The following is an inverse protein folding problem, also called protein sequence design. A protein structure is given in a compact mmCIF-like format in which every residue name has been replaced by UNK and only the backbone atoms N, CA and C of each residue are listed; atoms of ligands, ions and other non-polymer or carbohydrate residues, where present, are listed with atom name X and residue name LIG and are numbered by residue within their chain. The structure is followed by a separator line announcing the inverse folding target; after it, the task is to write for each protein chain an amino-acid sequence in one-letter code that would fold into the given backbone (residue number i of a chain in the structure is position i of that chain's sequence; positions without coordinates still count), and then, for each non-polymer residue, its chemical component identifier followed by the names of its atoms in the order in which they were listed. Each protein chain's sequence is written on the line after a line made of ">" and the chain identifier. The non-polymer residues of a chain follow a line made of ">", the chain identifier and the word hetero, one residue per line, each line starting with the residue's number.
data_IF_283114441677
#
_entry.id   IF_283114441677
#
_cell.length_a   1.000
_cell.length_b   1.000
_cell.length_c   1.000
_cell.angle_alpha   90.00
_cell.angle_beta   90.00
_cell.angle_gamma   90.00
#
_symmetry.space_group_name_H-M   'P 1'
#
loop_
_entity.id
_entity.type
_entity.pdbx_description
1 polymer ?
#
# COMPACT_ATOMS: atom_id res chain seq x y z
N UNK A 1 -21.13 14.42 -7.59
CA UNK A 1 -20.56 14.91 -7.90
C UNK A 1 -19.78 13.87 -9.05
N UNK A 2 -18.20 13.97 -9.54
CA UNK A 2 -17.39 13.04 -9.91
C UNK A 2 -16.56 13.47 -8.93
N UNK A 3 -15.76 11.96 -8.07
CA UNK A 3 -14.75 12.15 -6.93
C UNK A 3 -13.62 13.21 -7.34
N UNK A 4 -13.24 13.60 -6.80
CA UNK A 4 -12.38 15.11 -6.56
C UNK A 4 -11.19 14.52 -5.76
N UNK A 5 -9.91 14.71 -6.82
CA UNK A 5 -8.57 14.61 -5.74
C UNK A 5 -8.84 15.82 -5.23
N UNK A 6 -7.67 15.86 -4.16
CA UNK A 6 -7.25 17.02 -3.33
C UNK A 6 -6.77 18.45 -3.98
N UNK A 7 -6.36 17.96 -5.19
CA UNK A 7 -5.61 19.10 -5.97
C UNK A 7 -6.62 20.06 -6.64
N UNK A 8 -7.57 19.01 -7.29
CA UNK A 8 -8.77 19.54 -7.81
C UNK A 8 -9.88 20.06 -7.20
N UNK A 9 -9.93 20.56 -6.03
CA UNK A 9 -10.47 20.65 -4.63
C UNK A 9 -9.42 22.28 -4.58
N UNK A 10 -8.28 22.81 -5.14
CA UNK A 10 -7.15 23.67 -4.72
C UNK A 10 -6.44 23.47 -3.84
N UNK A 11 -6.41 22.58 -3.43
CA UNK A 11 -5.10 22.53 -2.62
C UNK A 11 -4.17 21.16 -2.74
N UNK A 12 -3.16 22.08 -3.05
CA UNK A 12 -1.77 21.98 -3.18
C UNK A 12 -0.70 21.95 -1.72
N UNK A 13 -0.52 20.16 -1.48
CA UNK A 13 0.37 19.79 -0.52
C UNK A 13 1.97 19.95 -1.02
N UNK A 14 2.42 20.76 -0.16
CA UNK A 14 3.95 20.99 -0.62
C UNK A 14 4.23 21.96 -2.01
N UNK A 15 5.77 21.79 -2.13
CA UNK A 15 5.98 23.06 -3.34
C UNK A 15 6.65 22.04 -4.59
N UNK A 16 7.02 20.99 -4.60
CA UNK A 16 7.47 20.28 -5.79
C UNK A 16 6.37 19.92 -6.38
N UNK A 17 6.23 19.68 -8.15
CA UNK A 17 5.39 19.19 -9.40
C UNK A 17 5.24 17.62 -9.08
N UNK A 18 4.38 17.46 -9.34
CA UNK A 18 3.49 15.94 -9.18
C UNK A 18 4.16 15.50 -11.01
N UNK A 19 4.41 13.99 -11.00
CA UNK A 19 4.04 13.28 -11.91
C UNK A 19 2.74 13.43 -12.98
N UNK A 20 2.54 13.18 -13.65
CA UNK A 20 1.21 13.14 -14.99
C UNK A 20 -0.08 12.60 -14.42
N UNK A 21 -0.05 11.51 -13.82
CA UNK A 21 -1.19 10.79 -12.51
C UNK A 21 -1.39 11.11 -11.42
N UNK A 22 -0.05 11.97 -10.49
CA UNK A 22 -0.32 12.11 -9.47
C UNK A 22 -0.20 10.80 -8.31
N UNK A 23 1.04 9.74 -8.60
CA UNK A 23 0.80 8.65 -8.21
C UNK A 23 1.60 7.62 -8.34
N UNK A 24 2.25 6.73 -7.56
CA UNK A 24 3.10 5.87 -7.27
C UNK A 24 3.22 5.18 -8.87
N UNK A 25 2.46 5.45 -9.79
CA UNK A 25 2.80 4.80 -11.25
C UNK A 25 3.54 5.75 -12.19
N UNK A 26 3.78 6.74 -11.28
CA UNK A 26 4.60 7.97 -12.44
C UNK A 26 5.81 7.42 -12.23
N UNK A 27 6.35 6.86 -11.36
CA UNK A 27 7.66 5.69 -10.98
C UNK A 27 7.66 5.04 -11.99
N UNK A 28 8.84 5.36 -13.21
CA UNK A 28 8.41 4.07 -14.44
C UNK A 28 8.54 2.30 -13.84
N UNK A 29 8.05 1.68 -14.27
CA UNK A 29 7.81 0.21 -14.44
C UNK A 29 7.17 -0.35 -13.26
N UNK A 30 6.26 1.16 -12.42
CA UNK A 30 5.64 0.04 -11.28
C UNK A 30 4.50 0.03 -11.35
N UNK A 31 3.54 -1.16 -11.39
CA UNK A 31 1.84 -1.10 -11.65
C UNK A 31 1.44 -1.64 -10.39
N UNK A 32 0.40 -0.81 -10.12
CA UNK A 32 -0.78 -1.38 -8.98
C UNK A 32 -2.22 -2.21 -9.52
N UNK A 33 -2.25 -2.75 -8.93
CA UNK A 33 -3.68 -3.72 -8.81
C UNK A 33 -4.69 -3.62 -7.77
N UNK A 34 -5.99 -3.75 -7.77
CA UNK A 34 -6.67 -4.03 -6.82
C UNK A 34 -8.14 -5.06 -7.11
N UNK A 35 -7.91 -6.15 -6.23
CA UNK A 35 -9.20 -6.86 -5.72
C UNK A 35 -9.91 -6.07 -4.51
N UNK A 36 -11.36 -6.29 -4.95
CA UNK A 36 -12.07 -4.89 -3.79
C UNK A 36 -12.94 -6.06 -3.86
N UNK A 37 -13.71 -6.58 -2.55
CA UNK A 37 -14.67 -7.20 -1.75
C UNK A 37 -15.77 -6.37 -1.15
N UNK A 38 -16.67 -6.29 -1.62
CA UNK A 38 -18.01 -5.93 -1.07
C UNK A 38 -19.42 -7.19 -1.74
N UNK A 39 -19.79 -7.51 -0.31
CA UNK A 39 -21.12 -8.09 0.33
C UNK A 39 -21.46 -8.25 1.12
N UNK A 40 -22.68 -8.19 1.47
CA UNK A 40 -23.25 -8.76 2.73
C UNK A 40 -23.66 -9.76 2.81
N UNK A 41 -23.43 -10.95 2.11
CA UNK A 41 -23.19 -12.20 2.64
C UNK A 41 -22.64 -13.33 1.91
N UNK A 42 -22.07 -14.73 2.55
CA UNK A 42 -22.71 -14.56 3.70
C UNK A 42 -22.21 -14.13 4.89
N UNK A 43 -20.86 -13.65 4.89
CA UNK A 43 -20.47 -12.82 6.01
C UNK A 43 -20.29 -11.15 5.26
N UNK A 44 -20.68 -10.28 6.01
CA UNK A 44 -20.40 -9.06 5.91
C UNK A 44 -18.57 -8.80 5.25
N UNK A 45 -17.93 -8.38 3.98
CA UNK A 45 -16.84 -8.64 3.56
C UNK A 45 -16.58 -7.05 2.94
N UNK A 46 -16.09 -6.28 3.88
CA UNK A 46 -15.06 -4.72 3.02
C UNK A 46 -14.43 -4.90 3.30
N UNK A 47 -13.39 -6.03 2.57
CA UNK A 47 -11.83 -5.93 2.23
C UNK A 47 -11.68 -5.80 0.60
N UNK A 48 -10.26 -6.58 0.84
CA UNK A 48 -9.44 -7.08 -0.52
C UNK A 48 -7.93 -6.79 -0.46
N UNK A 49 -7.86 -7.26 -1.69
CA UNK A 49 -6.06 -6.66 -1.79
C UNK A 49 -5.52 -5.50 -2.48
N UNK A 50 -4.44 -5.27 -2.31
CA UNK A 50 -3.88 -3.97 -3.40
C UNK A 50 -2.21 -5.04 -3.63
N UNK A 51 -2.29 -4.60 -4.78
CA UNK A 51 -1.05 -5.33 -5.44
C UNK A 51 -0.03 -4.15 -5.93
N UNK A 52 1.51 -3.87 -5.23
CA UNK A 52 2.31 -3.27 -6.03
C UNK A 52 3.49 -3.94 -6.75
N UNK A 53 3.42 -4.39 -8.07
CA UNK A 53 3.77 -4.80 -8.67
C UNK A 53 5.49 -3.89 -9.47
N UNK A 54 6.58 -3.92 -8.92
CA UNK A 54 7.15 -3.37 -9.33
C UNK A 54 8.11 -4.10 -10.96
N UNK A 55 9.10 -3.57 -11.63
CA UNK A 55 9.93 -3.91 -12.58
C UNK A 55 9.18 -4.60 -13.60
N UNK A 56 7.49 -3.79 -13.99
CA UNK A 56 6.84 -3.95 -15.06
C UNK A 56 6.12 -5.23 -15.27
N UNK A 57 6.58 -5.71 -13.69
CA UNK A 57 5.79 -7.52 -13.89
C UNK A 57 7.18 -8.39 -13.61
N UNK A 58 8.14 -8.01 -14.18
CA UNK A 58 9.58 -8.84 -13.95
C UNK A 58 10.39 -9.35 -12.79
N UNK A 59 9.75 -9.02 -11.09
CA UNK A 59 10.37 -8.30 -10.35
C UNK A 59 10.88 -9.78 -9.87
N UNK A 60 10.41 -10.78 -10.24
CA UNK A 60 11.01 -12.23 -9.86
C UNK A 60 12.38 -12.79 -10.19
N UNK A 61 12.71 -12.06 -11.61
CA UNK A 61 13.65 -11.97 -12.24
C UNK A 61 14.79 -11.14 -12.06
N UNK A 62 14.20 -9.76 -12.09
CA UNK A 62 15.06 -8.49 -12.02
C UNK A 62 14.48 -7.99 -10.86
N UNK A 63 15.52 -8.07 -9.46
CA UNK A 63 14.94 -7.25 -8.17
C UNK A 63 15.31 -5.91 -8.05
N UNK A 64 14.15 -5.50 -7.09
CA UNK A 64 14.50 -4.01 -6.75
C UNK A 64 15.26 -3.48 -5.67
N UNK A 65 16.32 -2.78 -5.09
CA UNK A 65 16.47 -2.22 -3.75
C UNK A 65 15.67 -1.73 -2.68
N UNK A 66 15.81 -2.10 -2.01
CA UNK A 66 14.59 -1.50 -0.95
C UNK A 66 14.96 -1.55 0.55
N UNK A 67 14.55 -0.66 1.60
CA UNK A 67 14.62 -0.59 2.83
C UNK A 67 13.21 -0.79 3.38
N UNK A 68 12.73 -0.83 4.44
CA UNK A 68 11.69 -0.48 5.60
C UNK A 68 11.89 0.29 6.74
N UNK A 69 10.89 0.97 7.22
CA UNK A 69 11.28 1.62 8.43
C UNK A 69 9.79 1.06 9.42
N UNK A 70 9.82 1.02 10.80
CA UNK A 70 9.04 1.27 11.66
C UNK A 70 8.65 1.88 12.63
N UNK A 71 7.66 3.43 12.38
CA UNK A 71 7.13 3.87 13.67
C UNK A 71 6.60 3.81 14.60
N UNK A 72 6.11 2.56 14.40
CA UNK A 72 5.30 2.05 15.08
C UNK A 72 4.99 0.04 14.99
N UNK A 73 5.52 -0.75 15.63
CA UNK A 73 5.63 -2.05 15.03
C UNK A 73 4.08 -2.76 15.60
N UNK A 74 3.06 -2.22 15.95
CA UNK A 74 1.78 -2.84 15.92
C UNK A 74 0.93 -3.09 15.01
N UNK A 75 1.41 -4.14 14.52
CA UNK A 75 1.03 -4.61 12.80
C UNK A 75 1.93 -5.88 12.50
N UNK A 76 1.58 -6.38 10.78
CA UNK A 76 2.27 -7.21 10.36
C UNK A 76 3.20 -6.65 8.78
N UNK A 77 4.60 -6.96 8.65
CA UNK A 77 5.00 -7.43 7.33
C UNK A 77 5.62 -7.93 7.08
N UNK A 78 5.46 -9.04 6.20
CA UNK A 78 6.36 -10.62 6.23
C UNK A 78 7.43 -9.81 5.13
N UNK A 79 8.11 -10.91 4.95
CA UNK A 79 9.78 -10.52 4.07
C UNK A 79 10.56 -9.53 4.58
N UNK A 80 10.26 -9.04 5.63
CA UNK A 80 11.44 -7.55 6.26
C UNK A 80 12.76 -8.28 6.39
N UNK A 81 12.81 -9.74 7.36
CA UNK A 81 14.14 -9.95 7.62
C UNK A 81 15.14 -9.90 6.13
N UNK A 82 14.47 -10.24 5.21
CA UNK A 82 15.78 -10.46 3.59
C UNK A 82 16.06 -8.94 3.02
N UNK A 83 14.63 -8.22 3.32
CA UNK A 83 15.12 -6.86 2.97
C UNK A 83 16.23 -6.17 3.65
N UNK A 84 16.03 -6.21 5.21
CA UNK A 84 17.35 -5.95 6.26
C UNK A 84 18.35 -6.65 5.79
N UNK A 85 18.09 -7.90 5.62
CA UNK A 85 19.87 -8.62 5.26
C UNK A 85 20.70 -8.13 3.97
N UNK A 86 19.73 -8.18 3.03
CA UNK A 86 19.79 -7.98 1.73
C UNK A 86 20.20 -6.81 0.71
N UNK A 87 19.19 -5.74 1.66
CA UNK A 87 18.61 -4.83 0.75
C UNK A 87 17.95 -5.08 -0.51
N UNK A 88 17.09 -5.86 -0.50
CA UNK A 88 16.40 -6.41 -1.88
C UNK A 88 15.10 -7.18 -1.81
N UNK A 89 13.70 -6.30 -2.84
CA UNK A 89 12.97 -6.94 -2.87
C UNK A 89 12.88 -7.80 -4.08
N UNK A 90 12.70 -9.09 -4.21
CA UNK A 90 12.21 -10.11 -5.11
C UNK A 90 10.86 -10.90 -5.43
N UNK A 91 9.95 -9.72 -4.82
CA UNK A 91 8.69 -10.15 -4.95
C UNK A 91 7.40 -9.01 -5.24
N UNK A 92 6.39 -9.07 -5.99
CA UNK A 92 5.74 -7.65 -5.52
C UNK A 92 5.02 -7.51 -4.21
N UNK A 93 4.70 -6.70 -4.07
CA UNK A 93 4.04 -6.00 -2.46
C UNK A 93 2.81 -6.73 -2.61
N UNK A 94 1.95 -7.15 -1.48
CA UNK A 94 0.79 -7.27 -1.31
C UNK A 94 0.46 -6.38 -0.24
N UNK A 95 -0.57 -5.52 -0.19
CA UNK A 95 -1.44 -4.87 0.95
C UNK A 95 -2.82 -5.24 1.17
N UNK A 96 -3.27 -5.88 2.77
CA UNK A 96 -4.47 -6.27 2.50
C UNK A 96 -4.73 -6.11 4.06
N UNK A 97 -5.70 -6.81 4.84
CA UNK A 97 -6.50 -7.40 5.93
C UNK A 97 -5.32 -7.97 6.84
N UNK A 98 -5.52 -7.87 8.01
CA UNK A 98 -4.59 -8.72 9.35
C UNK A 98 -4.64 -9.86 9.22
N UNK A 99 -5.96 -10.66 9.33
CA UNK A 99 -6.45 -11.89 9.03
C UNK A 99 -5.61 -12.78 7.87
N UNK A 100 -5.72 -11.89 6.64
CA UNK A 100 -5.46 -12.02 5.22
C UNK A 100 -3.88 -12.05 4.85
N UNK A 101 -2.67 -11.37 5.77
CA UNK A 101 -1.42 -11.70 5.75
C UNK A 101 -0.80 -12.82 4.95
N UNK A 102 -1.15 -13.72 5.53
CA UNK A 102 -1.08 -15.74 5.38
C UNK A 102 -1.20 -15.63 3.97
N UNK A 103 -2.41 -15.89 3.88
CA UNK A 103 -2.72 -16.33 2.72
C UNK A 103 -2.77 -15.34 1.08
N UNK A 104 -2.39 -13.63 1.52
CA UNK A 104 -2.06 -13.10 0.29
C UNK A 104 -0.75 -13.58 -0.01
N UNK A 105 0.10 -13.68 1.20
CA UNK A 105 1.81 -14.36 1.19
C UNK A 105 1.72 -15.51 0.21
N UNK A 106 1.13 -16.70 0.79
CA UNK A 106 1.21 -17.63 0.00
C UNK A 106 0.95 -17.87 -1.57
N UNK A 107 -0.01 -16.83 -1.85
CA UNK A 107 -0.21 -16.67 -3.57
C UNK A 107 0.51 -15.81 -4.15
N UNK A 108 1.46 -14.95 -3.42
CA UNK A 108 2.52 -13.99 -4.19
C UNK A 108 3.48 -15.52 -4.43
N UNK A 109 3.86 -15.98 -3.23
CA UNK A 109 5.22 -17.20 -3.20
C UNK A 109 4.55 -18.50 -4.30
N UNK A 110 3.21 -18.63 -4.47
CA UNK A 110 2.64 -19.61 -5.47
C UNK A 110 2.71 -19.05 -6.59
N UNK A 111 2.60 -17.66 -7.25
CA UNK A 111 1.70 -17.06 -8.39
C UNK A 111 3.49 -17.51 -9.72
N UNK A 112 3.95 -16.88 -9.33
CA UNK A 112 5.71 -17.37 -10.00
C UNK A 112 5.28 -18.94 -10.55
N UNK A 113 5.47 -19.58 -9.47
CA UNK A 113 5.11 -21.05 -9.99
C UNK A 113 4.02 -21.76 -10.87
N UNK A 114 2.57 -20.98 -10.34
CA UNK A 114 1.36 -21.26 -11.15
C UNK A 114 1.42 -20.95 -12.57
N UNK A 115 1.84 -19.64 -12.60
CA UNK A 115 2.46 -19.05 -14.01
C UNK A 115 3.40 -19.15 -15.14
N UNK A 116 4.42 -20.53 -14.38
CA UNK A 116 5.59 -20.91 -15.28
C UNK A 116 5.47 -21.01 -16.89
N UNK A 117 4.07 -22.59 -16.40
CA UNK A 117 3.70 -23.05 -17.38
C UNK A 117 3.07 -21.87 -18.43
N UNK A 118 2.30 -21.12 -17.98
CA UNK A 118 1.56 -20.14 -18.85
C UNK A 118 2.27 -19.16 -19.59
N UNK A 119 3.44 -18.97 -19.12
CA UNK A 119 4.72 -17.95 -19.61
C UNK A 119 5.98 -18.58 -20.15
N UNK A 120 6.08 -19.94 -20.37
CA UNK A 120 6.77 -20.70 -20.97
C UNK A 120 7.92 -20.48 -20.61
N UNK A 121 8.10 -20.55 -19.11
CA UNK A 121 9.44 -19.86 -18.24
C UNK A 121 10.17 -21.47 -18.67
N UNK A 122 11.30 -21.38 -18.50
CA UNK A 122 12.29 -22.62 -18.08
C UNK A 122 12.19 -22.88 -16.92
N UNK A 123 12.39 -24.53 -16.73
CA UNK A 123 11.79 -25.07 -15.40
C UNK A 123 13.12 -24.82 -14.82
N UNK A 124 14.08 -24.61 -14.93
CA UNK A 124 15.35 -23.99 -14.45
C UNK A 124 15.12 -22.40 -13.83
N UNK A 125 15.11 -21.59 -14.53
CA UNK A 125 14.57 -20.37 -14.26
C UNK A 125 13.30 -20.29 -12.87
N UNK A 126 12.12 -21.22 -13.33
CA UNK A 126 11.04 -21.50 -12.33
C UNK A 126 11.43 -22.15 -10.79
N UNK A 127 12.57 -22.88 -10.84
CA UNK A 127 13.25 -23.52 -9.84
C UNK A 127 13.29 -22.82 -9.11
N UNK A 128 14.51 -21.39 -9.22
CA UNK A 128 14.46 -20.17 -8.49
C UNK A 128 13.98 -19.12 -7.96
N UNK A 129 12.55 -19.49 -8.27
CA UNK A 129 11.71 -18.78 -7.69
C UNK A 129 10.58 -19.43 -6.27
N UNK A 130 11.60 -20.72 -6.07
CA UNK A 130 11.19 -21.74 -5.20
C UNK A 130 11.63 -20.71 -3.96
N UNK A 131 11.20 -20.84 -2.69
CA UNK A 131 11.67 -20.27 -1.37
C UNK A 131 11.68 -18.41 -1.32
N UNK A 132 10.60 -18.13 -2.25
CA UNK A 132 10.48 -16.89 -1.87
C UNK A 132 10.53 -16.11 -0.41
N UNK A 133 10.43 -14.92 -0.59
CA UNK A 133 9.77 -14.20 0.75
C UNK A 133 9.15 -13.07 0.44
N UNK A 134 7.70 -13.18 0.46
CA UNK A 134 6.94 -12.05 -0.03
C UNK A 134 6.94 -10.93 0.87
N UNK A 135 6.73 -9.76 0.58
CA UNK A 135 6.42 -8.90 1.09
C UNK A 135 4.69 -7.64 1.13
N UNK A 136 4.41 -8.99 2.39
CA UNK A 136 2.89 -8.66 2.57
C UNK A 136 2.38 -7.74 4.01
N UNK A 137 2.16 -6.78 3.73
CA UNK A 137 1.44 -6.50 4.99
C UNK A 137 0.21 -5.75 4.93
N UNK A 138 -0.56 -4.79 6.03
CA UNK A 138 -1.74 -5.01 6.53
C UNK A 138 -1.93 -4.03 7.07
N UNK A 139 -3.41 -3.53 7.47
CA UNK A 139 -4.22 -2.72 8.37
C UNK A 139 -5.46 -3.40 8.64
N UNK A 140 -6.13 -3.09 10.30
CA UNK A 140 -7.45 -3.62 10.71
C UNK A 140 -8.61 -3.35 9.79
N UNK A 141 -9.62 -4.07 9.61
CA UNK A 141 -10.49 -3.51 8.43
C UNK A 141 -11.67 -3.97 9.37
N UNK A 142 -11.60 -4.52 10.86
CA UNK A 142 -12.59 -5.70 11.36
C UNK A 142 -13.92 -4.38 11.80
N UNK A 143 -13.69 -2.97 11.89
CA UNK A 143 -15.37 -2.19 12.25
C UNK A 143 -15.79 -2.43 10.75
N UNK A 144 -15.64 -2.32 9.60
CA UNK A 144 -16.67 -2.68 8.35
C UNK A 144 -16.70 -3.84 7.67
N UNK A 145 -15.57 -4.85 8.11
CA UNK A 145 -15.45 -6.01 7.28
C UNK A 145 -15.36 -7.34 8.67
N UNK A 146 -16.43 -8.25 8.51
CA UNK A 146 -16.19 -9.76 9.17
C UNK A 146 -14.59 -10.07 8.95
N UNK A 147 -14.01 -9.50 9.54
CA UNK A 147 -12.38 -10.16 9.50
C UNK A 147 -12.17 -11.34 9.99
N UNK A 148 -12.96 -12.32 11.09
CA UNK A 148 -12.97 -13.37 11.56
C UNK A 148 -13.28 -14.30 10.69
N UNK A 149 -14.39 -14.02 9.72
CA UNK A 149 -14.85 -14.97 8.15
C UNK A 149 -13.86 -14.49 7.25
N UNK A 150 -12.68 -14.49 7.15
CA UNK A 150 -11.68 -14.86 6.22
C UNK A 150 -11.39 -15.27 4.72
N UNK A 151 -12.42 -13.69 4.33
CA UNK A 151 -13.22 -13.73 3.10
C UNK A 151 -12.27 -13.42 1.91
N UNK A 152 -10.44 -13.32 2.48
CA UNK A 152 -9.41 -13.12 0.84
C UNK A 152 -9.40 -14.32 1.29
N UNK A 153 -8.98 -14.87 -0.38
CA UNK A 153 -8.49 -16.42 -0.63
C UNK A 153 -7.01 -15.73 -1.74
N UNK A 154 -7.14 -16.67 -2.21
CA UNK A 154 -5.53 -16.49 -2.98
C UNK A 154 -5.52 -16.57 -4.36
N UNK A 155 -7.07 -16.70 -4.76
CA UNK A 155 -7.48 -15.88 -6.06
C UNK A 155 -7.77 -14.85 -6.24
N UNK A 156 -8.06 -14.39 -4.78
CA UNK A 156 -8.35 -12.70 -5.06
C UNK A 156 -7.26 -11.85 -4.73
N UNK A 157 -6.30 -12.65 -4.29
CA UNK A 157 -4.91 -11.86 -4.55
C UNK A 157 -3.96 -12.45 -6.05
N UNK A 158 -4.40 -13.19 -6.59
CA UNK A 158 -4.18 -13.44 -8.20
C UNK A 158 -4.88 -12.68 -9.76
N UNK A 159 -5.92 -12.24 -8.70
CA UNK A 159 -7.11 -10.99 -9.41
C UNK A 159 -6.27 -9.92 -9.62
N UNK A 160 -5.93 -9.33 -8.17
CA UNK A 160 -5.33 -8.37 -8.20
C UNK A 160 -3.52 -7.99 -8.68
N UNK A 161 -3.23 -9.42 -8.55
CA UNK A 161 -2.01 -9.42 -10.07
C UNK A 161 -2.65 -9.04 -10.80
N UNK A 162 -3.19 -9.91 -11.56
CA UNK A 162 -3.73 -9.76 -13.00
C UNK A 162 -4.57 -8.46 -13.51
N UNK A 163 -4.93 -7.82 -12.53
CA UNK A 163 -5.14 -6.40 -12.90
C UNK A 163 -4.01 -5.35 -12.35
N UNK A 164 -3.13 -5.63 -12.31
CA UNK A 164 -1.97 -4.46 -11.86
C UNK A 164 -1.78 -3.66 -13.34
N UNK A 165 -1.60 -2.64 -13.47
CA UNK A 165 -1.73 -1.67 -14.39
C UNK A 165 -0.74 -0.38 -14.24
N UNK A 166 0.38 -0.10 -15.08
CA UNK A 166 0.32 1.44 -15.17
C UNK A 166 -0.46 3.00 -14.78
N UNK A 167 -0.32 3.82 -15.03
CA UNK A 167 -1.00 4.78 -15.42
C UNK A 167 -2.00 5.28 -13.95
N UNK A 168 -3.56 5.96 -14.10
CA UNK A 168 -4.13 6.11 -12.94
C UNK A 168 -4.33 5.46 -11.77
N UNK A 169 -4.41 5.32 -10.23
CA UNK A 169 -4.13 4.69 -9.57
C UNK A 169 -6.20 4.84 -9.12
N UNK A 170 -6.54 3.60 -8.86
CA UNK A 170 -7.70 3.96 -7.97
C UNK A 170 -7.26 3.92 -6.05
N UNK A 171 -8.58 5.06 -5.53
CA UNK A 171 -8.18 5.36 -4.42
C UNK A 171 -9.20 5.07 -3.54
N UNK A 172 -9.12 5.27 -2.58
CA UNK A 172 -10.58 5.29 -1.21
C UNK A 172 -10.87 3.94 -0.92
N UNK A 173 -12.03 3.56 -1.07
CA UNK A 173 -12.67 2.24 -0.68
C UNK A 173 -12.21 1.49 -2.43
N UNK A 174 -11.19 0.96 -1.84
CA UNK A 174 -10.83 0.18 -2.97
C UNK A 174 -9.72 -0.76 -2.72
N UNK A 175 -9.49 -2.03 -3.37
CA UNK A 175 -8.36 -3.04 -2.73
C UNK A 175 -7.91 -3.59 -1.34
N UNK A 176 -7.26 -4.06 -0.38
CA UNK A 176 -6.92 -3.72 0.91
C UNK A 176 -7.32 -2.37 1.85
N UNK A 177 -7.33 -1.35 1.02
CA UNK A 177 -8.31 0.09 1.89
C UNK A 177 -9.66 0.06 1.97
N UNK A 178 -10.51 -1.20 1.25
CA UNK A 178 -11.81 -1.21 1.42
C UNK A 178 -12.62 -0.80 2.95
N UNK A 179 -12.19 -1.64 3.84
CA UNK A 179 -13.02 -1.48 5.13
C UNK A 179 -12.25 -0.57 5.97
N UNK A 180 -11.33 0.41 5.25
CA UNK A 180 -10.48 1.27 6.14
C UNK A 180 -10.80 2.53 6.65
N UNK A 181 -10.76 2.75 7.89
CA UNK A 181 -11.13 3.91 8.37
C UNK A 181 -9.73 5.27 8.63
N UNK A 182 -10.03 6.07 8.48
CA UNK A 182 -9.09 7.18 8.89
C UNK A 182 -9.32 8.59 9.11
N UNK A 183 -8.74 8.94 10.44
CA UNK A 183 -9.10 10.36 11.20
C UNK A 183 -10.77 10.11 11.76
N UNK A 184 -11.32 8.64 11.35
CA UNK A 184 -12.72 8.72 11.91
C UNK A 184 -13.38 8.94 10.55
N UNK A 185 -12.88 10.15 9.50
CA UNK A 185 -13.69 9.34 8.15
C UNK A 185 -13.09 8.01 7.60
N UNK A 186 -14.02 8.13 6.26
CA UNK A 186 -13.36 6.61 5.28
C UNK A 186 -12.03 7.01 5.13
N UNK A 187 -11.32 5.94 5.33
CA UNK A 187 -10.05 5.77 4.92
C UNK A 187 -10.19 4.83 3.81
N UNK A 188 -8.78 4.31 3.41
CA UNK A 188 -8.04 3.53 2.21
C UNK A 188 -7.25 3.67 1.69
N UNK A 189 -7.03 3.02 0.50
CA UNK A 189 -5.72 3.51 -0.80
C UNK A 189 -5.95 5.27 -0.82
N UNK A 190 -4.62 5.73 -0.85
CA UNK A 190 -4.04 7.24 -1.22
C UNK A 190 -2.96 6.87 -1.79
N UNK A 191 -3.02 7.62 -3.13
CA UNK A 191 -1.46 8.05 -3.44
C UNK A 191 -0.81 9.27 -4.31
N UNK A 192 0.39 9.41 -4.26
CA UNK A 192 0.69 10.73 -5.03
C UNK A 192 2.07 10.59 -5.51
N UNK A 193 2.31 11.57 -6.25
CA UNK A 193 4.24 11.82 -6.64
C UNK A 193 4.70 12.91 -6.64
N UNK A 194 5.77 13.16 -6.56
CA UNK A 194 6.63 14.40 -6.66
C UNK A 194 7.46 13.88 -8.04
N UNK A 195 8.15 15.14 -8.42
CA UNK A 195 9.35 15.32 -9.50
C UNK A 195 10.43 16.21 -8.74
N UNK A 196 11.12 15.22 -8.53
CA UNK A 196 12.33 16.27 -8.28
C UNK A 196 13.75 16.49 -8.93
N UNK A 197 14.35 17.47 -9.00
CA UNK A 197 16.24 17.82 -9.45
C UNK A 197 17.16 16.69 -8.55
N UNK A 198 17.73 16.32 -8.47
CA UNK A 198 18.76 15.78 -7.69
C UNK A 198 20.30 15.62 -8.82
N UNK A 199 21.35 16.47 -8.41
CA UNK A 199 22.67 16.36 -9.09
C UNK A 199 22.19 16.40 -10.55
N UNK A 200 20.92 17.51 -10.88
CA UNK A 200 20.91 17.85 -12.09
C UNK A 200 19.95 16.74 -13.15
N UNK A 201 19.93 15.77 -12.53
CA UNK A 201 18.85 14.93 -12.95
C UNK A 201 17.53 14.86 -12.56
N UNK A 202 16.26 14.49 -13.67
CA UNK A 202 14.92 14.51 -12.76
C UNK A 202 14.71 13.09 -12.40
N UNK A 203 13.90 12.45 -10.76
CA UNK A 203 13.65 11.78 -10.12
C UNK A 203 12.27 11.83 -10.08
N UNK A 204 11.56 10.84 -10.08
CA UNK A 204 10.04 10.71 -9.51
C UNK A 204 10.13 9.77 -8.05
N UNK A 205 9.76 10.51 -7.19
CA UNK A 205 9.49 9.94 -6.00
C UNK A 205 7.72 9.67 -5.91
N UNK A 206 7.57 8.33 -6.03
CA UNK A 206 5.76 7.72 -5.88
C UNK A 206 5.80 6.89 -4.71
N UNK A 207 4.48 7.46 -4.02
CA UNK A 207 3.90 7.11 -2.96
C UNK A 207 2.29 6.23 -2.69
N UNK A 208 2.25 5.34 -2.19
CA UNK A 208 1.29 4.81 -1.98
C UNK A 208 0.71 3.97 -0.59
N UNK A 209 -0.17 4.68 -0.20
CA UNK A 209 -0.93 4.12 1.04
C UNK A 209 -1.98 3.70 1.42
N UNK A 210 -2.02 2.90 2.36
CA UNK A 210 -3.15 2.26 3.33
C UNK A 210 -3.65 2.61 4.28
N UNK A 211 -4.88 3.68 4.57
CA UNK A 211 -4.94 4.79 5.58
C UNK A 211 -5.76 4.35 6.65
N UNK A 212 -5.44 3.58 7.63
CA UNK A 212 -6.29 3.02 8.41
C UNK A 212 -6.19 4.32 9.97
N UNK A 213 -5.48 5.18 10.30
CA UNK A 213 -5.41 5.35 11.21
C UNK A 213 -6.02 7.12 11.87
N UNK A 214 -5.38 7.39 13.35
CA UNK A 214 -5.58 8.34 13.83
C UNK A 214 -7.11 8.92 14.27
N UNK A 215 -7.14 9.56 14.92
CA UNK A 215 -8.49 10.53 15.60
C UNK A 215 -9.24 11.50 14.91
N UNK A 216 -9.72 11.91 14.48
CA UNK A 216 -10.76 13.21 14.07
C UNK A 216 -9.94 14.17 14.26
N UNK A 217 -9.45 14.84 15.82
CA UNK A 217 -9.22 15.99 15.93
C UNK A 217 -7.73 16.26 15.64
N UNK A 218 -6.95 15.13 15.39
CA UNK A 218 -5.76 15.34 14.93
C UNK A 218 -5.71 15.81 13.23
N UNK A 219 -6.47 15.42 12.06
CA UNK A 219 -6.96 15.75 11.13
C UNK A 219 -6.30 17.34 10.73
N UNK A 220 -4.95 17.07 10.07
CA UNK A 220 -4.58 18.60 9.41
C UNK A 220 -4.39 18.32 7.88
N UNK A 221 -4.97 19.05 7.23
CA UNK A 221 -4.62 19.41 5.96
C UNK A 221 -3.89 20.87 5.40
N UNK A 222 -3.04 20.51 4.68
CA UNK A 222 -2.11 21.65 4.38
C UNK A 222 -1.61 22.39 5.60
N UNK A 223 -1.44 21.94 6.92
CA UNK A 223 -1.24 22.48 8.36
C UNK A 223 -2.38 23.01 8.92
N UNK A 224 -4.05 23.28 8.07
CA UNK A 224 -4.80 23.51 9.14
C UNK A 224 -5.56 22.07 9.02
N UNK A 225 -6.28 22.88 10.79
CA UNK A 225 -6.80 21.94 12.01
C UNK A 225 -8.12 21.71 11.31
N UNK A 226 -8.67 20.59 9.92
CA UNK A 226 -9.29 20.23 9.53
C UNK A 226 -10.45 19.08 10.65
N UNK A 227 -9.88 18.72 11.54
CA UNK A 227 -10.07 17.64 12.17
C UNK A 227 -11.00 18.18 13.09
N UNK A 228 -10.91 19.60 13.88
CA UNK A 228 -11.35 20.31 14.51
C UNK A 228 -12.80 20.78 14.30
N UNK A 229 -12.42 21.72 12.70
CA UNK A 229 -13.54 22.26 12.05
C UNK A 229 -14.51 21.44 11.02
N UNK A 230 -14.69 19.91 11.42
CA UNK A 230 -15.39 18.72 10.95
C UNK A 230 -16.04 17.89 11.80
N UNK A 231 -16.43 18.55 13.13
CA UNK A 231 -16.29 17.80 14.14
C UNK A 231 -18.05 16.44 14.18
N UNK A 232 -18.19 15.69 15.28
CA UNK A 232 -19.06 15.10 15.17
C UNK A 232 -20.64 15.27 14.83
N UNK A 233 -20.54 16.47 15.01
CA UNK A 233 -22.31 17.46 14.33
C UNK A 233 -22.22 17.38 13.33
N UNK A 234 -21.18 17.82 12.38
CA UNK A 234 -21.23 17.78 11.31
C UNK A 234 -21.03 16.28 10.21
N UNK A 235 -20.39 15.67 10.90
CA UNK A 235 -20.07 14.25 10.28
C UNK A 235 -20.10 13.32 11.38
N UNK A 236 -20.79 12.40 11.46
CA UNK A 236 -21.25 11.58 12.80
C UNK A 236 -19.73 10.73 12.69
N UNK A 237 -20.02 9.81 14.28
CA UNK A 237 -18.33 9.18 14.84
C UNK A 237 -19.01 7.87 13.85
N UNK A 238 -18.07 7.45 13.36
CA UNK A 238 -17.92 5.69 13.14
C UNK A 238 -18.49 4.90 13.61
N UNK A 239 -18.55 5.07 15.50
CA UNK A 239 -19.11 4.33 16.55
C UNK A 239 -19.95 4.57 17.16
N UNK A 240 -20.72 3.53 17.09
CA UNK A 240 -21.86 3.41 18.16
C UNK A 240 -21.99 2.95 19.10
N UNK A 241 -20.29 2.64 19.67
CA UNK A 241 -19.53 2.72 21.07
C UNK A 241 -18.23 3.05 21.17
N UNK A 242 -17.85 4.27 21.48
CA UNK A 242 -16.44 4.80 21.37
C UNK A 242 -15.54 3.77 21.85
N UNK A 243 -14.72 3.35 20.87
CA UNK A 243 -13.00 2.74 21.89
C UNK A 243 -12.90 3.51 23.11
N UNK A 244 -12.47 2.30 24.04
CA UNK A 244 -11.62 2.97 24.90
C UNK A 244 -10.22 3.87 24.56
N UNK A 245 -10.06 5.19 25.00
CA UNK A 245 -8.89 6.12 24.43
C UNK A 245 -7.72 5.48 24.46
N UNK A 246 -7.28 4.42 24.44
CA UNK A 246 -6.11 3.38 24.24
C UNK A 246 -6.56 2.58 23.26
N UNK A 247 -7.70 2.01 22.50
CA UNK A 247 -7.68 1.65 21.45
C UNK A 247 -7.84 2.64 20.37
N UNK A 248 -7.90 3.69 20.30
CA UNK A 248 -8.08 5.01 19.32
C UNK A 248 -6.29 4.67 18.76
N UNK A 249 -5.36 4.48 19.63
CA UNK A 249 -4.07 4.33 19.00
C UNK A 249 -3.54 3.05 19.19
N UNK A 250 -4.36 2.12 18.76
CA UNK A 250 -3.90 0.78 18.50
C UNK A 250 -4.84 0.65 16.79
N UNK A 251 -4.26 1.61 16.08
CA UNK A 251 -4.48 1.59 14.78
C UNK A 251 -2.52 0.89 13.98
N UNK A 252 -2.89 0.17 13.23
CA UNK A 252 -2.28 -0.06 12.44
C UNK A 252 -0.95 1.03 11.72
N UNK A 253 -0.01 1.11 11.71
CA UNK A 253 0.64 2.07 11.46
C UNK A 253 0.16 2.77 9.85
N UNK A 254 0.03 3.58 9.33
CA UNK A 254 -0.22 3.75 8.07
C UNK A 254 1.12 3.24 7.14
N UNK A 255 0.63 2.19 6.27
CA UNK A 255 1.97 1.55 5.35
C UNK A 255 2.06 2.98 4.25
N UNK A 256 2.93 3.10 4.50
CA UNK A 256 4.29 3.69 3.31
C UNK A 256 4.82 3.16 2.63
N UNK A 257 4.41 3.52 1.02
CA UNK A 257 5.47 2.85 0.36
C UNK A 257 6.40 3.51 -0.75
N UNK A 258 7.31 3.42 -0.26
CA UNK A 258 8.06 4.75 -1.20
C UNK A 258 9.45 4.10 -2.86
N UNK A 259 9.20 4.60 -3.29
CA UNK A 259 9.77 4.13 -4.37
C UNK A 259 10.52 4.97 -4.96
N UNK A 260 11.53 4.73 -5.64
CA UNK A 260 12.86 5.72 -5.66
C UNK A 260 13.30 4.71 -7.26
N UNK A 261 13.45 5.43 -8.70
CA UNK A 261 13.99 4.75 -9.80
C UNK A 261 15.28 3.94 -9.41
N UNK A 262 15.38 3.25 -10.41
CA UNK A 262 16.97 2.76 -10.38
C UNK A 262 18.32 4.12 -10.65
N UNK A 263 18.79 5.01 -9.84
CA UNK A 263 19.70 5.34 -9.81
C UNK A 263 21.04 4.69 -10.24
N UNK A 264 21.38 4.55 -11.46
CA UNK A 264 22.62 3.69 -12.22
C UNK A 264 23.78 3.60 -11.50
N UNK A 265 24.22 4.86 -10.47
CA UNK A 265 25.47 5.09 -10.11
C UNK A 265 25.17 5.09 -7.87
N UNK A 266 24.03 4.54 -7.59
CA UNK A 266 24.21 4.21 -5.93
C UNK A 266 25.61 3.16 -5.60
N UNK A 267 26.37 3.96 -4.79
CA UNK A 267 27.45 3.00 -3.74
C UNK A 267 26.61 1.97 -3.24
N UNK A 268 27.82 0.84 -2.94
CA UNK A 268 27.25 0.23 -2.43
C UNK A 268 26.77 0.27 -0.56
N UNK A 269 26.40 1.51 -0.30
CA UNK A 269 25.70 1.72 0.90
C UNK A 269 24.08 1.59 1.38
N UNK A 270 24.10 0.47 2.02
CA UNK A 270 22.65 0.35 2.44
C UNK A 270 21.80 1.62 2.08
N UNK A 271 20.52 1.27 1.67
CA UNK A 271 19.70 2.38 1.03
C UNK A 271 19.63 3.12 2.37
N UNK A 272 20.31 4.19 2.36
CA UNK A 272 20.08 5.60 3.01
C UNK A 272 18.52 5.97 2.78
N UNK A 273 17.76 5.29 3.19
CA UNK A 273 16.00 5.62 2.98
C UNK A 273 16.17 5.55 4.62
N UNK A 274 17.43 6.41 5.31
CA UNK A 274 16.77 7.30 6.84
C UNK A 274 15.72 8.49 6.61
N UNK A 275 14.19 8.31 6.94
CA UNK A 275 13.34 9.03 6.48
C UNK A 275 14.23 9.99 7.05
N UNK A 276 14.19 11.58 6.82
CA UNK A 276 13.47 12.81 7.19
C UNK A 276 12.97 12.61 8.56
N UNK A 277 13.48 13.07 9.70
CA UNK A 277 12.43 13.34 10.56
C UNK A 277 11.27 13.79 10.50
N UNK A 278 10.12 13.39 10.26
CA UNK A 278 8.85 14.51 10.82
C UNK A 278 8.54 14.55 11.73
N UNK A 279 9.41 15.86 12.15
CA UNK A 279 8.69 16.48 13.21
C UNK A 279 7.39 16.65 13.00
#
# INVERSE_FOLDING_TARGET
>A
MPRARLRELGISIGTHPTGPYNAITDVPDIFVGHETLIFDEPALARTGVTMIVPRAGNIWTDHAYAGFFSFNGCGEMTGLPWVEESGVLHTPIGITNTNSVGVVRDAIAAYPLDMSDKWHVPPSIASSWQGSLPVVAETWDGWLNNIGAFQVTKQHAYQALDKAQSGPVAEGNVGGGTGMICHEFKGGIGTSSRVVTCFGQQYTVGVLVQANYGSRHLLRVDGVPVGREIDYAKVADPWSIPPKEAQSLLFSPPMLLLFLPNVPDWPNEQPLVSPVQAV
#
